data_IF_848057443794
#
_entry.id   IF_848057443794
#
_cell.length_a   1.000
_cell.length_b   1.000
_cell.length_c   1.000
_cell.angle_alpha   90.00
_cell.angle_beta   90.00
_cell.angle_gamma   90.00
#
_symmetry.space_group_name_H-M   'P 1'
#
loop_
_entity.id
_entity.type
_entity.pdbx_description
1 polymer ?
#
# COMPACT_ATOMS: atom_id res chain seq x y z
N UNK A 1 -35.24 32.17 44.09
CA UNK A 1 -35.55 32.24 42.90
C UNK A 1 -34.00 32.83 42.97
N UNK A 2 -33.28 32.41 42.18
CA UNK A 2 -32.53 33.20 40.90
C UNK A 2 -32.25 32.40 40.28
N UNK A 3 -32.63 31.63 38.49
CA UNK A 3 -32.18 31.04 37.25
C UNK A 3 -31.42 30.34 37.43
N UNK A 4 -31.59 28.62 36.82
CA UNK A 4 -30.64 27.91 36.95
C UNK A 4 -30.48 28.32 35.00
N UNK A 5 -29.34 28.57 35.14
CA UNK A 5 -28.79 28.73 33.70
C UNK A 5 -28.49 27.20 33.38
N UNK A 6 -29.09 26.57 32.54
CA UNK A 6 -29.25 25.08 31.82
C UNK A 6 -28.75 25.75 30.87
N UNK A 7 -27.29 25.70 30.77
CA UNK A 7 -26.60 25.57 29.47
C UNK A 7 -27.04 24.13 28.75
N UNK A 8 -27.67 23.85 27.59
CA UNK A 8 -27.70 23.10 27.12
C UNK A 8 -26.01 22.61 26.31
N UNK A 9 -26.01 21.09 26.86
CA UNK A 9 -25.26 20.34 26.31
C UNK A 9 -24.95 20.95 24.87
N UNK A 10 -23.40 21.53 24.38
CA UNK A 10 -23.11 21.54 23.12
C UNK A 10 -22.80 20.38 22.79
N UNK A 11 -24.03 19.95 21.09
CA UNK A 11 -23.64 18.64 20.68
C UNK A 11 -21.87 18.52 20.20
N UNK A 12 -21.13 17.89 21.29
CA UNK A 12 -19.80 17.39 20.95
C UNK A 12 -20.73 15.90 19.74
N UNK A 13 -21.23 16.48 18.65
CA UNK A 13 -21.04 15.65 17.44
C UNK A 13 -19.78 16.00 16.89
N UNK A 14 -18.91 15.58 17.38
CA UNK A 14 -17.55 15.56 16.74
C UNK A 14 -17.97 13.95 15.93
N UNK A 15 -19.07 13.86 14.97
CA UNK A 15 -19.42 12.58 14.67
C UNK A 15 -18.17 11.70 14.55
N UNK A 16 -17.84 10.77 15.46
CA UNK A 16 -16.77 10.00 15.09
C UNK A 16 -17.55 9.18 14.39
N UNK A 17 -16.67 9.15 12.64
CA UNK A 17 -17.16 8.87 11.58
C UNK A 17 -16.79 6.71 12.11
N UNK A 18 -18.06 5.98 13.01
CA UNK A 18 -17.64 4.93 12.91
C UNK A 18 -17.62 4.46 11.27
N UNK A 19 -16.67 4.20 10.67
CA UNK A 19 -16.23 2.95 9.75
C UNK A 19 -16.12 1.99 9.57
N UNK A 20 -16.65 0.97 9.24
CA UNK A 20 -16.19 -0.71 9.09
C UNK A 20 -15.02 -0.68 8.83
N UNK A 21 -14.23 -1.76 8.66
CA UNK A 21 -12.78 -2.22 8.85
C UNK A 21 -12.86 -1.98 7.75
N UNK A 22 -14.17 -2.97 6.61
CA UNK A 22 -14.40 -3.05 5.12
C UNK A 22 -14.07 -1.76 4.84
N UNK A 23 -15.22 -0.71 4.67
CA UNK A 23 -14.77 0.70 4.21
C UNK A 23 -13.64 1.45 4.30
N UNK A 24 -13.19 1.22 5.61
CA UNK A 24 -11.61 1.52 4.82
C UNK A 24 -10.62 1.04 4.96
N UNK A 25 -10.84 -0.20 4.57
CA UNK A 25 -9.49 -0.80 3.52
C UNK A 25 -10.23 -0.79 1.92
N UNK A 26 -11.44 -0.79 1.53
CA UNK A 26 -11.83 -0.64 0.42
C UNK A 26 -11.42 0.69 -0.28
N UNK A 27 -11.77 1.90 0.72
CA UNK A 27 -10.78 3.41 0.53
C UNK A 27 -9.53 3.41 0.42
N UNK A 28 -8.65 2.49 1.46
CA UNK A 28 -7.46 2.40 1.27
C UNK A 28 -6.92 1.85 -0.07
N UNK A 29 -7.52 0.69 -0.52
CA UNK A 29 -7.26 0.20 -1.86
C UNK A 29 -7.30 0.78 -3.28
N UNK A 30 -8.56 2.26 -3.14
CA UNK A 30 -8.58 3.02 -4.14
C UNK A 30 -7.93 4.15 -4.19
N UNK A 31 -7.39 4.59 -3.30
CA UNK A 31 -5.72 5.67 -2.68
C UNK A 31 -4.58 4.78 -3.43
N UNK A 32 -4.60 3.45 -3.23
CA UNK A 32 -3.46 3.07 -3.56
C UNK A 32 -3.74 2.88 -5.33
N UNK A 33 -4.59 2.22 -5.75
CA UNK A 33 -4.85 2.19 -7.04
C UNK A 33 -4.59 3.62 -7.90
N UNK A 34 -5.05 4.90 -7.41
CA UNK A 34 -4.78 5.97 -7.61
C UNK A 34 -3.69 5.87 -7.73
N UNK A 35 -2.58 5.90 -7.01
CA UNK A 35 -1.31 6.62 -6.60
C UNK A 35 -0.60 5.37 -7.29
N UNK A 36 -0.87 4.06 -7.63
CA UNK A 36 -0.36 3.56 -8.86
C UNK A 36 -0.31 3.99 -10.08
N UNK A 37 -1.80 4.84 -10.74
CA UNK A 37 -1.80 5.06 -11.80
C UNK A 37 -0.60 6.61 -11.91
N UNK A 38 -1.25 7.38 -10.78
CA UNK A 38 -0.23 8.38 -11.06
C UNK A 38 1.29 8.29 -11.55
N UNK A 39 1.77 7.46 -10.45
CA UNK A 39 3.25 6.77 -10.62
C UNK A 39 3.87 6.34 -12.09
N UNK A 40 2.71 5.60 -12.69
CA UNK A 40 2.59 5.31 -13.94
C UNK A 40 2.21 6.61 -15.15
N UNK A 41 1.78 7.25 -15.15
CA UNK A 41 1.36 8.44 -15.67
C UNK A 41 2.89 9.09 -15.76
N UNK A 42 3.90 9.38 -14.54
CA UNK A 42 4.84 10.11 -14.60
C UNK A 42 5.44 9.05 -15.20
N UNK A 43 6.18 7.24 -15.16
CA UNK A 43 6.92 6.76 -15.69
C UNK A 43 6.57 7.05 -17.05
N UNK A 44 5.94 6.98 -17.92
CA UNK A 44 5.15 7.01 -19.15
C UNK A 44 5.66 8.40 -19.91
N UNK A 45 5.41 9.83 -18.93
CA UNK A 45 5.62 11.12 -19.59
C UNK A 45 7.32 11.27 -19.70
N UNK A 46 7.93 11.03 -18.42
CA UNK A 46 9.69 10.95 -18.34
C UNK A 46 10.10 10.07 -19.47
N UNK A 47 9.54 8.43 -20.07
CA UNK A 47 9.96 8.10 -20.95
C UNK A 47 9.75 8.88 -22.45
N UNK A 48 8.51 9.49 -22.14
CA UNK A 48 8.18 10.28 -23.74
C UNK A 48 9.20 11.27 -23.90
N UNK A 49 9.77 12.00 -22.50
CA UNK A 49 10.77 12.96 -22.46
C UNK A 49 12.37 12.35 -22.97
N UNK A 50 12.43 10.94 -22.28
CA UNK A 50 14.05 10.62 -22.61
C UNK A 50 14.44 10.49 -24.08
N UNK A 51 13.23 10.49 -24.86
CA UNK A 51 13.78 10.55 -26.22
C UNK A 51 13.78 11.85 -26.93
N UNK A 52 13.82 13.12 -25.97
CA UNK A 52 14.14 13.96 -26.64
C UNK A 52 15.54 14.58 -25.83
N UNK A 53 15.94 14.11 -24.48
CA UNK A 53 17.63 14.05 -24.15
C UNK A 53 17.93 12.79 -23.28
N UNK A 54 18.85 12.54 -23.41
CA UNK A 54 20.26 11.50 -22.90
C UNK A 54 19.56 11.74 -21.28
N UNK A 55 19.66 10.96 -20.05
CA UNK A 55 18.99 10.87 -18.96
C UNK A 55 20.76 10.56 -18.28
N UNK A 56 20.91 11.60 -17.16
CA UNK A 56 21.94 11.12 -15.91
C UNK A 56 21.67 9.58 -15.65
N UNK A 57 22.65 9.39 -14.78
CA UNK A 57 22.56 7.56 -14.89
C UNK A 57 22.06 7.72 -13.12
N UNK A 58 21.47 9.10 -12.50
CA UNK A 58 20.51 10.02 -11.49
C UNK A 58 19.65 9.63 -11.54
N UNK A 59 18.85 10.28 -12.86
CA UNK A 59 17.90 9.90 -13.21
C UNK A 59 17.24 8.47 -13.95
N UNK A 60 18.24 7.66 -14.25
CA UNK A 60 18.12 6.21 -14.59
C UNK A 60 18.05 5.98 -12.92
N UNK A 61 18.72 6.05 -12.30
CA UNK A 61 18.17 5.06 -10.91
C UNK A 61 17.03 6.01 -10.06
N UNK A 62 16.68 7.20 -10.62
CA UNK A 62 15.19 7.66 -9.83
C UNK A 62 14.19 7.02 -10.04
N UNK A 63 14.69 6.80 -11.79
CA UNK A 63 12.98 6.03 -12.54
C UNK A 63 13.23 4.53 -11.77
N UNK A 64 14.38 4.16 -11.78
CA UNK A 64 14.55 1.80 -11.36
C UNK A 64 13.66 2.42 -9.99
N UNK A 65 13.76 3.55 -8.95
CA UNK A 65 13.37 3.43 -7.12
C UNK A 65 11.48 3.93 -7.54
N UNK A 66 11.36 4.85 -8.39
CA UNK A 66 9.74 4.73 -8.95
C UNK A 66 9.02 3.73 -9.48
N UNK A 67 9.96 2.91 -10.53
CA UNK A 67 9.20 1.55 -10.94
C UNK A 67 8.81 0.74 -9.90
N UNK A 68 10.01 0.39 -8.76
CA UNK A 68 10.01 -0.48 -7.58
C UNK A 68 8.72 -0.18 -6.80
N UNK A 69 8.66 1.11 -6.62
CA UNK A 69 7.73 1.84 -5.78
C UNK A 69 6.53 1.90 -6.49
N UNK A 70 6.25 1.68 -7.22
CA UNK A 70 4.96 1.61 -8.50
C UNK A 70 4.35 0.29 -8.07
N UNK A 71 5.40 -1.06 -8.37
CA UNK A 71 4.99 -2.26 -8.16
C UNK A 71 4.60 -2.58 -6.81
N UNK A 72 5.53 -2.23 -6.16
CA UNK A 72 5.06 -1.99 -4.42
C UNK A 72 3.46 -1.78 -4.29
N UNK A 73 3.47 -0.62 -4.63
CA UNK A 73 1.89 -0.21 -4.50
C UNK A 73 0.63 -1.28 -5.18
N UNK A 74 1.14 -1.67 -6.22
CA UNK A 74 0.44 -2.54 -6.93
C UNK A 74 -0.01 -3.95 -6.33
N UNK A 75 1.53 -4.46 -5.73
CA UNK A 75 1.22 -5.70 -4.78
C UNK A 75 0.52 -5.65 -3.26
N UNK A 76 0.71 -4.09 -2.77
CA UNK A 76 -0.11 -4.14 -2.08
C UNK A 76 -1.77 -4.04 -1.55
N UNK A 77 -2.00 -3.04 -2.96
CA UNK A 77 -3.65 -2.88 -3.18
C UNK A 77 -4.16 -4.10 -3.64
N UNK A 78 -3.35 -5.45 -4.39
CA UNK A 78 -3.76 -6.60 -4.23
C UNK A 78 -4.11 -7.53 -3.41
N UNK A 79 -2.94 -6.93 -2.43
CA UNK A 79 -3.06 -7.91 -1.19
C UNK A 79 -4.33 -7.58 -0.36
N UNK A 80 -4.71 -6.10 -0.07
CA UNK A 80 -5.61 -5.79 0.30
C UNK A 80 -7.19 -6.02 -0.15
N UNK A 81 -7.19 -5.94 -1.42
CA UNK A 81 -8.24 -6.71 -1.95
C UNK A 81 -8.55 -8.31 -2.26
N UNK A 82 -7.74 -8.74 -1.66
CA UNK A 82 -7.58 -10.12 -1.23
C UNK A 82 -8.27 -10.27 0.15
N UNK A 83 -7.61 -9.75 0.88
CA UNK A 83 -8.24 -9.09 2.37
C UNK A 83 -9.83 -8.96 2.66
N UNK A 84 -9.84 -8.07 1.40
CA UNK A 84 -11.39 -7.75 2.10
C UNK A 84 -12.22 -8.86 1.17
N UNK A 85 -11.83 -9.41 0.30
CA UNK A 85 -12.82 -10.64 -0.35
C UNK A 85 -12.58 -11.62 0.31
N UNK A 86 -11.78 -12.47 1.51
CA UNK A 86 -11.73 -13.12 2.02
C UNK A 86 -12.08 -12.93 3.71
N UNK A 87 -12.13 -12.14 4.05
CA UNK A 87 -12.13 -12.01 5.49
C UNK A 87 -12.76 -10.64 6.06
N UNK A 88 -13.70 -9.95 5.10
CA UNK A 88 -14.53 -8.62 5.73
C UNK A 88 -15.52 -9.13 6.41
N UNK A 89 -15.88 -9.94 6.42
CA UNK A 89 -17.02 -10.79 7.37
C UNK A 89 -16.62 -11.39 8.88
N UNK A 90 -15.44 -12.07 8.92
CA UNK A 90 -14.82 -12.89 10.13
C UNK A 90 -13.61 -12.15 10.68
N UNK A 91 -14.12 -11.61 12.01
CA UNK A 91 -12.45 -11.00 12.87
C UNK A 91 -11.99 -12.55 13.45
N UNK A 92 -12.18 -13.69 13.44
CA UNK A 92 -11.97 -15.07 14.17
C UNK A 92 -11.32 -15.95 13.26
N UNK A 93 -10.82 -16.19 11.86
CA UNK A 93 -10.04 -16.88 11.55
C UNK A 93 -8.57 -16.15 11.27
N UNK A 94 -7.65 -17.01 11.63
CA UNK A 94 -6.02 -16.80 10.66
C UNK A 94 -5.92 -16.36 9.59
N UNK A 95 -5.48 -15.16 9.13
CA UNK A 95 -5.07 -14.74 8.10
C UNK A 95 -4.35 -15.93 6.79
N UNK A 96 -4.83 -16.20 6.30
CA UNK A 96 -3.61 -17.60 5.11
C UNK A 96 -3.35 -16.68 4.30
N UNK A 97 -2.09 -16.48 4.37
CA UNK A 97 -0.85 -15.85 3.38
C UNK A 97 -0.87 -16.55 1.95
N UNK A 98 -1.22 -17.38 2.21
CA UNK A 98 -1.11 -18.13 0.49
C UNK A 98 -2.47 -17.55 -0.48
N UNK A 99 -4.04 -17.14 0.74
CA UNK A 99 -4.83 -16.65 0.07
C UNK A 99 -4.84 -14.87 -0.45
N UNK A 100 -3.89 -14.18 0.79
CA UNK A 100 -3.76 -13.24 0.56
C UNK A 100 -2.56 -12.88 -0.62
N UNK A 101 -1.81 -13.64 -0.78
CA UNK A 101 -0.19 -13.30 -1.66
C UNK A 101 -1.17 -13.84 -3.26
N UNK A 102 -2.59 -13.88 -3.54
CA UNK A 102 -2.43 -14.66 -4.42
C UNK A 102 -2.73 -13.62 -5.94
N UNK A 103 -2.32 -13.77 -6.77
CA UNK A 103 -1.43 -12.26 -8.04
C UNK A 103 -1.03 -11.70 -7.54
N UNK A 104 0.12 -11.80 -6.52
CA UNK A 104 0.87 -10.69 -6.06
C UNK A 104 2.51 -11.13 -6.98
N UNK A 105 3.34 -10.43 -7.71
CA UNK A 105 4.08 -10.80 -8.33
C UNK A 105 5.40 -10.14 -7.71
N UNK A 106 5.52 -9.54 -6.49
CA UNK A 106 6.65 -9.30 -5.94
C UNK A 106 6.77 -9.90 -4.97
N UNK A 107 7.93 -11.04 -4.84
CA UNK A 107 8.50 -12.20 -3.76
C UNK A 107 8.71 -11.06 -2.50
N UNK A 108 9.48 -10.30 -2.43
CA UNK A 108 9.57 -9.72 -1.56
C UNK A 108 8.20 -9.01 -0.91
N UNK A 109 7.34 -8.59 -1.59
CA UNK A 109 5.76 -8.33 -1.06
C UNK A 109 5.29 -9.89 -0.22
N UNK A 110 5.70 -10.57 -0.91
CA UNK A 110 5.18 -12.07 -0.13
C UNK A 110 5.55 -12.44 1.15
N UNK A 111 7.39 -12.33 1.04
CA UNK A 111 7.83 -12.74 2.33
C UNK A 111 7.94 -11.83 2.96
N UNK A 112 7.39 -9.99 3.14
CA UNK A 112 6.65 -9.63 4.24
C UNK A 112 5.87 -10.00 4.87
N UNK A 113 4.98 -10.76 4.09
CA UNK A 113 3.66 -11.02 4.57
C UNK A 113 3.97 -12.31 5.23
N UNK A 114 5.10 -13.21 5.14
CA UNK A 114 5.08 -14.45 5.64
C UNK A 114 6.04 -14.13 6.74
N UNK A 115 6.67 -13.38 6.98
CA UNK A 115 7.73 -13.11 8.01
C UNK A 115 7.91 -11.70 8.69
N UNK A 116 7.03 -10.80 8.19
CA UNK A 116 7.89 -9.35 8.81
C UNK A 116 8.45 -8.52 8.07
N UNK A 117 8.57 -7.45 8.18
CA UNK A 117 10.00 -6.73 7.53
C UNK A 117 10.65 -7.13 8.28
N UNK A 118 11.37 -7.92 9.22
CA UNK A 118 12.68 -7.69 10.18
C UNK A 118 13.09 -9.19 9.11
N UNK A 119 12.57 -10.08 8.58
CA UNK A 119 12.98 -10.97 8.32
C UNK A 119 14.24 -10.90 6.63
N UNK A 120 14.05 -9.62 6.12
CA UNK A 120 15.19 -9.32 5.52
C UNK A 120 17.04 -8.89 6.08
N UNK A 121 16.88 -9.06 7.24
CA UNK A 121 18.48 -9.08 7.41
C UNK A 121 19.42 -10.06 7.51
N UNK A 122 18.75 -11.44 7.37
CA UNK A 122 19.58 -12.59 7.63
C UNK A 122 19.65 -13.22 5.88
N UNK A 123 18.70 -12.31 4.67
CA UNK A 123 18.92 -12.72 3.30
C UNK A 123 19.83 -12.15 2.92
N UNK A 124 21.24 -12.79 3.33
CA UNK A 124 23.03 -12.47 2.88
C UNK A 124 22.63 -12.54 0.97
N UNK A 125 22.88 -11.34 0.78
CA UNK A 125 24.44 -11.44 -0.76
C UNK A 125 24.12 -12.50 -1.46
N UNK A 126 23.42 -11.80 -2.55
CA UNK A 126 24.38 -13.15 -3.33
C UNK A 126 25.46 -12.75 -4.19
N UNK A 127 26.39 -14.05 -3.34
CA UNK A 127 27.82 -13.95 -3.82
C UNK A 127 27.83 -14.87 -5.02
N UNK A 128 28.17 -14.19 -6.02
CA UNK A 128 28.18 -13.99 -7.63
C UNK A 128 29.92 -14.93 -7.49
N UNK A 129 29.54 -16.69 -6.71
CA UNK A 129 30.97 -16.94 -7.07
C UNK A 129 31.23 -16.88 -8.74
N UNK A 130 32.34 -16.03 -9.07
CA UNK A 130 32.88 -16.51 -10.68
C UNK A 130 33.84 -17.34 -10.87
N UNK A 131 33.33 -18.21 -10.96
CA UNK A 131 34.36 -19.38 -11.35
C UNK A 131 34.73 -19.03 -12.93
#
# INVERSE_FOLDING_TARGET
MKNMDVVPPLPHGAAGTERSMRDVMDHLVELLDETYQDFTGVQRVVGENMAAAPLSDADVQALQRLDSATQTVEAVSTVLKNLVASYGQTETQPLDVGVLSQGVKLCHVIQVLRHGVQAETDSHSGEVDLF
#
